data_IF_877541718854
#
_entry.id   IF_877541718854
#
_cell.length_a   1.000
_cell.length_b   1.000
_cell.length_c   1.000
_cell.angle_alpha   90.00
_cell.angle_beta   90.00
_cell.angle_gamma   90.00
#
_symmetry.space_group_name_H-M   'P 1'
#
loop_
_entity.id
_entity.type
_entity.pdbx_description
1 polymer ?
#
# COMPACT_ATOMS: atom_id res chain seq x y z
N UNK A 1 46.22 -7.79 -40.34
CA UNK A 1 45.26 -7.15 -38.80
C UNK A 1 44.58 -6.17 -39.36
N UNK A 2 43.33 -5.86 -39.26
CA UNK A 2 42.12 -5.24 -39.51
C UNK A 2 42.69 -4.36 -38.06
N UNK A 3 43.53 -2.58 -38.37
CA UNK A 3 43.30 -2.00 -37.63
C UNK A 3 42.53 -1.27 -36.74
N UNK A 4 41.38 -1.87 -35.87
CA UNK A 4 40.95 -1.20 -35.00
C UNK A 4 40.65 0.16 -34.84
N UNK A 5 40.04 1.61 -35.09
CA UNK A 5 40.00 2.72 -35.20
C UNK A 5 40.21 2.93 -33.75
N UNK A 6 40.47 3.88 -33.11
CA UNK A 6 40.55 4.12 -31.40
C UNK A 6 38.75 5.16 -31.16
N UNK A 7 38.51 5.61 -32.49
CA UNK A 7 37.01 6.53 -32.50
C UNK A 7 36.02 5.75 -32.52
N UNK A 8 36.38 4.57 -33.33
CA UNK A 8 34.64 3.25 -33.34
C UNK A 8 34.81 2.88 -31.69
N UNK A 9 36.00 2.92 -31.13
CA UNK A 9 36.03 2.22 -29.66
C UNK A 9 35.37 3.32 -28.74
N UNK A 10 35.59 4.38 -29.28
CA UNK A 10 35.09 5.48 -27.97
C UNK A 10 33.41 5.79 -28.37
N UNK A 11 32.90 5.39 -29.70
CA UNK A 11 31.23 5.26 -30.57
C UNK A 11 31.04 4.20 -29.69
N UNK A 12 31.49 2.62 -29.61
CA UNK A 12 30.67 1.53 -29.30
C UNK A 12 30.95 1.78 -27.41
N UNK A 13 31.60 2.84 -26.78
CA UNK A 13 31.93 2.88 -25.55
C UNK A 13 30.75 3.95 -24.95
N UNK A 14 30.31 4.83 -25.74
CA UNK A 14 29.45 5.72 -25.70
C UNK A 14 28.09 5.32 -25.71
N UNK A 15 27.62 4.39 -26.94
CA UNK A 15 26.29 3.83 -27.48
C UNK A 15 26.27 2.72 -26.33
N UNK A 16 27.22 1.99 -25.41
CA UNK A 16 27.36 0.89 -24.51
C UNK A 16 26.48 1.69 -23.39
N UNK A 17 26.83 2.57 -22.90
CA UNK A 17 26.85 3.62 -22.01
C UNK A 17 25.10 4.21 -21.65
N UNK A 18 25.21 4.33 -22.76
CA UNK A 18 23.95 4.75 -23.39
C UNK A 18 22.51 3.72 -23.02
N UNK A 19 22.87 2.23 -23.83
CA UNK A 19 22.31 1.92 -23.50
C UNK A 19 21.98 1.10 -22.04
N UNK A 20 22.92 1.00 -21.16
CA UNK A 20 23.11 0.97 -20.11
C UNK A 20 22.20 1.94 -19.06
N UNK A 21 22.27 2.73 -19.42
CA UNK A 21 20.87 4.05 -18.71
C UNK A 21 19.53 4.04 -18.90
N UNK A 22 19.47 3.52 -20.24
CA UNK A 22 18.08 3.41 -20.74
C UNK A 22 17.25 1.52 -20.25
N UNK A 23 18.12 0.70 -19.95
CA UNK A 23 17.84 -0.45 -19.41
C UNK A 23 17.65 -0.31 -18.08
N UNK A 24 18.45 0.83 -17.09
CA UNK A 24 18.90 0.97 -15.70
C UNK A 24 17.82 1.40 -14.57
N UNK A 25 16.87 2.03 -15.22
CA UNK A 25 15.64 2.16 -14.50
C UNK A 25 14.83 0.94 -14.46
N UNK A 26 14.91 0.45 -12.98
CA UNK A 26 14.78 -0.54 -12.05
C UNK A 26 13.62 0.19 -11.35
N UNK A 27 12.73 -1.05 -11.00
CA UNK A 27 11.23 -0.42 -10.33
C UNK A 27 11.84 0.42 -9.39
N UNK A 28 11.34 1.90 -9.02
CA UNK A 28 11.32 2.47 -7.85
C UNK A 28 10.58 2.33 -6.88
N UNK A 29 11.33 1.65 -5.75
CA UNK A 29 10.95 1.40 -4.24
C UNK A 29 10.10 2.54 -3.90
N UNK A 30 8.55 2.67 -3.85
CA UNK A 30 7.68 3.82 -3.65
C UNK A 30 7.96 3.41 -1.75
N UNK A 31 8.80 2.80 -1.04
CA UNK A 31 8.49 2.90 0.21
C UNK A 31 10.37 3.47 1.01
N UNK A 32 10.49 3.84 -0.17
CA UNK A 32 12.17 4.91 0.33
C UNK A 32 11.94 5.91 0.78
N UNK A 33 12.44 6.00 1.86
CA UNK A 33 12.54 7.52 2.76
C UNK A 33 11.14 7.18 4.21
N UNK A 34 10.24 6.61 3.69
CA UNK A 34 9.34 6.13 5.21
C UNK A 34 10.27 4.80 5.52
N UNK A 35 9.72 5.02 6.91
CA UNK A 35 9.76 3.63 8.73
C UNK A 35 9.00 2.93 8.61
N UNK A 36 9.11 1.56 8.70
CA UNK A 36 8.57 0.69 8.54
C UNK A 36 7.57 0.68 10.06
N UNK A 37 6.36 0.66 10.07
CA UNK A 37 6.15 1.11 11.71
C UNK A 37 5.00 -0.51 11.62
N UNK A 38 5.06 -1.27 12.92
CA UNK A 38 4.20 -2.06 13.68
C UNK A 38 3.09 -1.99 13.72
N UNK A 39 1.84 -2.54 13.48
CA UNK A 39 0.58 -2.35 13.55
C UNK A 39 0.22 -3.13 14.46
N UNK A 40 -0.16 -2.61 16.09
CA UNK A 40 -0.62 -2.96 16.72
C UNK A 40 -2.26 -3.35 16.56
N UNK A 41 -3.08 -4.17 17.18
CA UNK A 41 -4.46 -4.47 16.95
C UNK A 41 -4.93 -3.46 17.63
N UNK A 42 -4.13 -3.16 18.98
CA UNK A 42 -5.06 -1.84 19.93
C UNK A 42 -5.27 -1.05 19.32
N UNK A 43 -4.85 -0.45 18.56
CA UNK A 43 -4.32 1.00 17.80
C UNK A 43 -5.53 0.77 16.29
N UNK A 44 -6.34 -0.51 16.36
CA UNK A 44 -7.17 -0.22 15.45
C UNK A 44 -8.37 -0.20 16.00
N UNK A 45 -9.29 0.73 15.24
CA UNK A 45 -10.60 0.97 15.41
C UNK A 45 -11.59 0.53 14.30
N UNK A 46 -12.07 -0.34 14.74
CA UNK A 46 -13.30 -0.76 13.54
C UNK A 46 -14.71 0.02 13.95
N UNK A 47 -14.93 0.22 12.75
CA UNK A 47 -15.98 0.87 12.20
C UNK A 47 -17.16 0.22 11.86
N UNK A 48 -18.53 0.39 11.91
CA UNK A 48 -19.32 -0.82 11.99
C UNK A 48 -20.67 -0.33 11.69
N UNK A 49 -21.51 -0.48 11.37
CA UNK A 49 -23.39 -0.13 11.42
C UNK A 49 -23.39 -0.08 13.23
N UNK A 50 -24.28 0.89 13.65
CA UNK A 50 -24.32 1.07 14.48
C UNK A 50 -25.02 0.05 15.37
N UNK A 51 -25.79 -0.39 14.67
CA UNK A 51 -27.03 -1.53 15.22
C UNK A 51 -26.80 -2.73 14.88
N UNK A 52 -25.26 -3.07 14.16
CA UNK A 52 -25.16 -4.42 14.07
C UNK A 52 -23.70 -5.12 15.34
N UNK A 53 -23.31 -6.18 15.54
CA UNK A 53 -22.42 -6.60 16.21
C UNK A 53 -21.44 -6.58 15.55
N UNK A 54 -20.19 -6.43 15.94
CA UNK A 54 -18.62 -5.95 15.66
C UNK A 54 -18.45 -7.77 14.43
N UNK A 55 -18.52 -8.73 15.37
CA UNK A 55 -18.29 -10.25 14.86
C UNK A 55 -19.03 -10.14 13.69
N UNK A 56 -20.53 -9.54 13.49
CA UNK A 56 -20.99 -10.02 12.30
C UNK A 56 -20.55 -9.13 10.80
N UNK A 57 -19.49 -8.26 11.35
CA UNK A 57 -19.50 -7.71 9.93
C UNK A 57 -17.64 -7.41 9.91
N UNK A 58 -16.72 -7.76 10.47
CA UNK A 58 -15.89 -7.69 11.08
C UNK A 58 -15.56 -9.02 10.96
N UNK A 59 -13.91 -9.69 10.65
CA UNK A 59 -13.06 -10.85 11.28
C UNK A 59 -11.57 -10.74 10.93
N UNK A 60 -11.07 -10.95 11.70
CA UNK A 60 -9.72 -11.39 11.66
C UNK A 60 -9.13 -12.47 12.04
N UNK A 61 -8.30 -13.09 10.99
CA UNK A 61 -7.78 -14.73 11.21
C UNK A 61 -6.67 -14.95 10.23
N UNK A 62 -5.89 -15.46 10.77
CA UNK A 62 -4.39 -15.34 10.19
C UNK A 62 -3.55 -14.06 9.63
N UNK A 63 -4.03 -13.33 10.05
CA UNK A 63 -3.33 -11.60 9.77
C UNK A 63 -4.29 -11.17 8.76
N UNK A 64 -5.66 -11.93 8.36
CA UNK A 64 -6.25 -11.00 7.34
C UNK A 64 -7.48 -10.63 7.86
N UNK A 65 -7.95 -9.29 7.77
CA UNK A 65 -8.99 -8.13 7.95
C UNK A 65 -9.96 -8.91 7.04
N UNK A 66 -11.05 -9.28 7.49
CA UNK A 66 -11.97 -9.43 6.43
C UNK A 66 -13.40 -8.24 6.84
N UNK A 67 -13.95 -7.69 5.67
CA UNK A 67 -14.56 -6.43 6.13
C UNK A 67 -15.92 -6.63 5.23
N UNK A 68 -17.46 -6.76 5.48
CA UNK A 68 -18.11 -6.62 4.98
C UNK A 68 -19.16 -5.72 5.31
N UNK A 69 -19.95 -5.55 3.86
CA UNK A 69 -21.53 -4.41 4.00
C UNK A 69 -22.41 -4.76 3.38
N UNK A 70 -23.48 -4.55 3.63
CA UNK A 70 -24.84 -5.26 3.32
C UNK A 70 -25.86 -3.95 2.80
N UNK A 71 -26.92 -4.26 1.75
CA UNK A 71 -27.06 -3.06 1.65
C UNK A 71 -28.29 -2.85 2.81
N UNK A 72 -28.55 -3.51 3.14
CA UNK A 72 -29.82 -3.34 4.42
C UNK A 72 -29.23 -2.95 5.63
N UNK A 73 -27.88 -2.44 5.81
CA UNK A 73 -27.05 -1.74 7.08
C UNK A 73 -27.51 -0.77 7.41
N UNK A 74 -27.07 0.02 8.70
CA UNK A 74 -27.53 1.41 9.30
C UNK A 74 -26.15 1.85 8.45
N UNK A 75 -26.19 3.30 8.80
CA UNK A 75 -24.58 4.31 8.71
C UNK A 75 -23.89 3.61 9.84
N UNK A 76 -22.66 4.25 10.36
CA UNK A 76 -22.03 3.92 11.52
C UNK A 76 -22.81 4.53 13.06
N UNK A 77 -23.32 5.59 12.55
CA UNK A 77 -23.99 6.54 13.48
C UNK A 77 -25.77 6.61 13.41
N UNK A 78 -26.52 6.78 14.35
CA UNK A 78 -27.97 6.82 14.24
C UNK A 78 -28.12 8.84 13.32
N UNK A 79 -27.21 9.75 13.09
CA UNK A 79 -27.19 11.34 12.91
C UNK A 79 -26.31 11.11 11.18
N UNK A 80 -25.76 9.89 11.32
CA UNK A 80 -24.90 10.09 9.85
C UNK A 80 -25.69 9.88 8.82
N UNK A 81 -25.67 10.94 7.22
CA UNK A 81 -26.20 11.00 6.34
C UNK A 81 -25.93 10.06 5.14
N UNK A 82 -24.69 9.39 5.67
CA UNK A 82 -23.87 8.72 4.58
C UNK A 82 -24.33 7.19 4.81
N UNK A 83 -23.72 6.36 3.45
CA UNK A 83 -24.39 5.14 3.56
C UNK A 83 -23.57 4.41 4.38
N UNK A 84 -24.03 2.71 4.77
CA UNK A 84 -23.51 1.90 5.69
C UNK A 84 -21.99 1.63 5.06
N UNK A 85 -21.07 1.47 5.96
CA UNK A 85 -19.88 0.73 5.56
C UNK A 85 -19.38 0.56 7.41
N UNK A 86 -18.59 -0.62 6.30
CA UNK A 86 -17.55 -1.37 8.17
C UNK A 86 -16.34 -0.73 7.46
N UNK A 87 -15.25 -0.29 8.17
CA UNK A 87 -13.92 0.31 8.16
C UNK A 87 -13.01 0.18 9.40
N UNK A 88 -11.46 0.05 8.98
CA UNK A 88 -10.42 0.38 10.32
C UNK A 88 -10.29 1.26 10.18
N UNK A 89 -10.17 2.12 11.06
CA UNK A 89 -9.30 2.85 11.58
C UNK A 89 -8.30 3.39 12.56
N UNK A 90 -6.81 3.23 11.89
CA UNK A 90 -6.24 3.44 12.45
C UNK A 90 -6.18 4.56 14.04
N UNK A 91 -5.81 4.68 15.20
CA UNK A 91 -5.03 5.70 15.58
C UNK A 91 -3.50 6.46 15.58
N UNK A 92 -3.76 7.26 15.55
CA UNK A 92 -2.60 8.02 15.07
C UNK A 92 -1.25 8.03 16.09
N UNK A 93 -0.32 7.31 14.96
CA UNK A 93 1.12 7.23 16.28
C UNK A 93 1.81 8.58 15.64
N UNK A 94 2.46 9.58 16.54
CA UNK A 94 3.41 10.42 16.96
C UNK A 94 3.72 11.06 16.07
N UNK A 95 4.41 10.11 14.60
CA UNK A 95 5.56 10.53 14.04
C UNK A 95 4.99 10.92 12.75
N UNK A 96 5.72 11.91 11.88
CA UNK A 96 5.39 12.44 10.91
C UNK A 96 5.07 11.65 9.70
N UNK A 97 6.02 10.75 9.28
CA UNK A 97 6.15 9.77 7.86
C UNK A 97 6.51 8.58 8.44
N UNK A 98 5.14 7.77 8.81
CA UNK A 98 5.45 6.30 8.78
C UNK A 98 4.81 5.83 7.52
N UNK A 99 5.19 4.79 7.04
CA UNK A 99 3.81 3.72 6.09
C UNK A 99 3.71 2.88 7.19
N UNK A 100 2.19 2.75 6.78
CA UNK A 100 2.11 1.59 6.86
C UNK A 100 1.31 0.45 5.71
N UNK A 101 1.70 -0.85 5.58
CA UNK A 101 1.77 -1.63 4.55
C UNK A 101 0.08 -2.39 4.79
N UNK A 102 -0.82 -1.96 4.22
CA UNK A 102 -2.01 -2.85 3.53
C UNK A 102 -2.01 -3.64 2.71
N UNK A 103 -1.94 -4.79 2.60
CA UNK A 103 -2.04 -6.12 2.07
C UNK A 103 -3.56 -6.28 1.91
N UNK A 104 -3.76 -5.10 0.62
CA UNK A 104 -5.30 -5.65 0.16
C UNK A 104 -5.32 -6.83 -0.88
N UNK A 105 -5.89 -8.06 -0.70
CA UNK A 105 -5.92 -9.36 -1.77
C UNK A 105 -7.25 -8.74 -2.60
N UNK A 106 -6.76 -8.93 -3.66
CA UNK A 106 -7.18 -8.93 -5.13
C UNK A 106 -7.85 -10.52 -5.09
N UNK A 107 -9.01 -10.81 -5.29
CA UNK A 107 -9.30 -12.35 -5.80
C UNK A 107 -9.12 -12.84 -6.66
#
# INVERSE_FOLDING_TARGET
MASVNLSSFLYAFFLLQTLYTVVGWGSIDPTKGFISQHLNESNLVIQRPYDVPENQRYSFKNGVHKLWVFKTDKPHSPISKTNPRTEIRIHKFEIKHSLIEIFLWEP
#
